data_IF_038770513433
#
_entry.id   IF_038770513433
#
_cell.length_a   1.000
_cell.length_b   1.000
_cell.length_c   1.000
_cell.angle_alpha   90.00
_cell.angle_beta   90.00
_cell.angle_gamma   90.00
#
_symmetry.space_group_name_H-M   'P 1'
#
loop_
_entity.id
_entity.type
_entity.pdbx_description
1 polymer ?
#
# COMPACT_ATOMS: atom_id res chain seq x y z
N UNK A 1 3.06 31.07 57.81
CA UNK A 1 3.95 30.52 57.36
C UNK A 1 4.72 30.13 56.13
N UNK A 2 6.03 30.44 55.20
CA UNK A 2 6.65 30.32 54.76
C UNK A 2 5.90 30.98 53.08
N UNK A 3 6.31 32.07 53.26
CA UNK A 3 7.14 32.85 51.92
C UNK A 3 7.74 32.00 50.80
N UNK A 4 7.17 32.21 49.81
CA UNK A 4 8.79 32.16 49.08
C UNK A 4 8.11 32.97 47.67
N UNK A 5 9.07 34.01 47.96
CA UNK A 5 9.24 35.18 46.16
C UNK A 5 10.41 34.43 45.85
N UNK A 6 10.31 34.30 44.66
CA UNK A 6 11.82 33.73 43.69
C UNK A 6 11.76 34.77 42.28
N UNK A 7 12.49 35.45 42.74
CA UNK A 7 13.59 35.77 42.16
C UNK A 7 13.83 36.09 40.87
N UNK A 8 14.17 37.09 39.81
CA UNK A 8 14.61 37.41 38.51
C UNK A 8 16.10 36.40 38.61
N UNK A 9 16.16 35.62 38.17
CA UNK A 9 17.56 35.54 37.41
C UNK A 9 17.29 35.43 36.14
N UNK A 10 18.27 36.78 35.47
CA UNK A 10 18.92 37.04 34.11
C UNK A 10 20.43 36.08 34.29
N UNK A 11 20.64 35.69 32.95
CA UNK A 11 21.53 34.67 32.81
C UNK A 11 21.51 33.49 31.85
N UNK A 12 21.82 33.91 30.72
CA UNK A 12 21.29 33.15 29.55
C UNK A 12 22.08 31.70 28.96
N UNK A 13 21.67 31.09 28.49
CA UNK A 13 22.69 29.86 27.61
C UNK A 13 21.90 29.60 26.49
N UNK A 14 22.13 30.34 25.17
CA UNK A 14 21.26 29.56 23.85
C UNK A 14 21.85 28.69 23.72
N UNK A 15 20.92 27.99 23.18
CA UNK A 15 21.07 26.99 22.18
C UNK A 15 19.98 27.24 21.41
N UNK A 16 19.69 27.67 20.25
CA UNK A 16 19.58 27.42 18.65
C UNK A 16 19.43 25.93 18.61
N UNK A 17 18.22 25.89 18.30
CA UNK A 17 17.83 24.19 18.05
C UNK A 17 16.36 23.88 17.78
N UNK A 18 16.05 23.61 16.73
CA UNK A 18 14.64 23.43 16.19
C UNK A 18 14.40 22.18 16.85
N UNK A 19 12.49 22.05 17.01
CA UNK A 19 11.77 20.70 17.45
C UNK A 19 12.52 19.42 16.86
N UNK A 20 12.70 18.36 17.71
CA UNK A 20 12.79 17.66 17.59
C UNK A 20 11.97 16.70 16.66
N UNK A 21 12.82 16.09 16.20
CA UNK A 21 12.26 15.31 14.85
C UNK A 21 12.45 14.12 15.33
N UNK A 22 11.38 13.02 15.97
CA UNK A 22 10.91 11.59 16.38
C UNK A 22 11.38 10.91 14.46
N UNK A 23 12.37 11.28 13.78
CA UNK A 23 12.44 9.89 13.10
C UNK A 23 12.61 8.42 13.27
N UNK A 24 10.76 7.59 13.13
CA UNK A 24 11.37 6.77 12.71
C UNK A 24 11.49 6.40 11.48
N UNK A 25 12.87 5.85 11.17
CA UNK A 25 13.37 5.31 9.95
C UNK A 25 12.55 3.60 9.88
N UNK A 26 11.17 3.79 9.29
CA UNK A 26 11.15 2.72 8.55
C UNK A 26 11.96 2.37 7.34
N UNK A 27 12.88 1.73 7.83
CA UNK A 27 13.59 1.34 6.26
C UNK A 27 12.53 -0.28 6.18
N UNK A 28 12.10 -0.21 5.44
CA UNK A 28 11.45 -1.17 5.36
C UNK A 28 11.86 -1.36 3.69
N UNK A 29 13.39 -1.82 3.39
CA UNK A 29 13.54 -2.24 2.64
C UNK A 29 13.05 -3.60 1.51
N UNK A 30 12.19 -2.30 0.65
CA UNK A 30 12.04 -3.21 -0.94
C UNK A 30 13.00 -3.37 -1.61
N UNK A 31 13.60 -4.38 -1.36
CA UNK A 31 14.66 -4.50 -2.18
C UNK A 31 13.79 -5.63 -3.25
N UNK A 32 13.05 -5.15 -3.69
CA UNK A 32 12.33 -5.99 -4.98
C UNK A 32 12.91 -4.99 -5.91
N UNK A 33 13.97 -5.48 -5.85
CA UNK A 33 14.82 -5.44 -7.38
C UNK A 33 14.51 -6.40 -8.37
N UNK A 34 13.54 -5.80 -9.40
CA UNK A 34 13.24 -6.30 -10.55
C UNK A 34 14.48 -6.28 -11.60
N UNK A 35 15.53 -6.25 -11.34
CA UNK A 35 16.06 -6.43 -12.67
C UNK A 35 15.35 -6.84 -13.82
N UNK A 36 15.06 -6.35 -14.98
CA UNK A 36 14.79 -6.90 -15.81
C UNK A 36 15.89 -6.83 -17.12
N UNK A 37 16.87 -8.19 -16.44
CA UNK A 37 17.32 -8.54 -17.32
C UNK A 37 16.75 -9.11 -19.04
N UNK A 38 16.81 -8.48 -20.21
CA UNK A 38 15.20 -9.21 -21.43
C UNK A 38 16.16 -10.44 -21.95
N UNK A 39 16.87 -11.40 -21.17
CA UNK A 39 17.80 -12.92 -21.62
C UNK A 39 17.52 -13.81 -20.73
N UNK A 40 17.40 -13.72 -19.42
CA UNK A 40 17.42 -14.71 -18.57
C UNK A 40 15.81 -15.43 -18.67
N UNK A 41 15.80 -16.84 -18.98
CA UNK A 41 14.70 -17.24 -18.99
C UNK A 41 14.35 -17.37 -17.48
N UNK A 42 12.84 -16.68 -17.11
CA UNK A 42 11.94 -16.74 -16.07
C UNK A 42 11.75 -17.91 -15.29
N UNK A 43 12.69 -17.90 -13.74
CA UNK A 43 12.75 -19.30 -13.67
C UNK A 43 11.14 -19.81 -13.52
N UNK A 44 11.25 -20.96 -14.25
CA UNK A 44 9.29 -21.91 -14.06
C UNK A 44 9.37 -21.69 -11.86
N UNK A 45 8.42 -21.18 -11.60
CA UNK A 45 7.55 -21.37 -10.52
C UNK A 45 7.46 -22.61 -9.82
N UNK A 46 7.87 -23.14 -8.98
CA UNK A 46 7.36 -24.52 -8.24
C UNK A 46 6.13 -24.68 -7.92
N UNK A 47 5.06 -25.26 -8.13
CA UNK A 47 4.14 -26.11 -7.71
C UNK A 47 3.54 -24.87 -6.47
N UNK A 48 4.46 -24.85 -5.04
CA UNK A 48 3.73 -24.39 -4.23
C UNK A 48 3.76 -22.73 -4.03
N UNK A 49 5.28 -22.78 -5.00
CA UNK A 49 5.46 -21.16 -5.24
C UNK A 49 3.94 -20.69 -6.16
N UNK A 50 4.00 -21.27 -7.16
CA UNK A 50 2.61 -20.80 -7.90
C UNK A 50 1.11 -20.72 -7.15
N UNK A 51 1.04 -21.65 -6.47
CA UNK A 51 -0.25 -21.46 -5.79
C UNK A 51 0.12 -20.26 -4.88
N UNK A 52 1.17 -20.18 -3.86
CA UNK A 52 1.09 -19.00 -3.35
C UNK A 52 1.34 -17.76 -4.00
N UNK A 53 1.86 -17.54 -4.96
CA UNK A 53 1.47 -16.31 -6.03
C UNK A 53 0.23 -16.15 -6.20
N UNK A 54 -0.62 -17.22 -7.09
CA UNK A 54 -2.11 -16.71 -7.46
C UNK A 54 -2.91 -16.78 -6.11
N UNK A 55 -2.76 -16.96 -4.97
CA UNK A 55 -3.48 -16.68 -3.67
C UNK A 55 -3.18 -15.28 -3.47
N UNK A 56 -1.86 -14.96 -3.14
CA UNK A 56 -1.42 -13.35 -3.15
C UNK A 56 -2.28 -12.53 -4.29
N UNK A 57 -1.84 -13.09 -5.80
CA UNK A 57 -3.16 -11.72 -6.90
C UNK A 57 -4.00 -11.96 -6.55
N UNK A 58 -4.54 -13.23 -6.40
CA UNK A 58 -5.76 -12.88 -5.97
C UNK A 58 -6.68 -11.77 -5.18
N UNK A 59 -5.68 -11.83 -3.75
CA UNK A 59 -6.56 -11.16 -2.29
C UNK A 59 -5.80 -9.83 -2.49
N UNK A 60 -4.57 -9.36 -3.23
CA UNK A 60 -4.00 -7.83 -3.66
C UNK A 60 -5.16 -7.27 -5.03
N UNK A 61 -5.60 -8.09 -5.91
CA UNK A 61 -6.66 -7.50 -6.64
C UNK A 61 -7.82 -6.97 -6.01
N UNK A 62 -8.57 -8.17 -5.15
CA UNK A 62 -9.62 -7.69 -4.27
C UNK A 62 -9.14 -6.52 -3.62
N UNK A 63 -8.24 -5.88 -2.90
CA UNK A 63 -7.68 -4.86 -2.47
C UNK A 63 -7.32 -3.83 -3.36
N UNK A 64 -7.14 -4.05 -4.35
CA UNK A 64 -7.10 -2.97 -5.54
C UNK A 64 -8.56 -2.39 -6.33
N UNK A 65 -9.67 -3.28 -6.44
CA UNK A 65 -10.45 -3.43 -6.34
C UNK A 65 -11.48 -2.09 -5.39
N UNK A 66 -11.18 -2.61 -4.11
CA UNK A 66 -11.66 -1.73 -3.38
C UNK A 66 -11.28 -0.38 -3.18
N UNK A 67 -9.48 -0.18 -3.30
CA UNK A 67 -8.93 1.20 -3.23
C UNK A 67 -9.48 1.81 -4.38
N UNK A 68 -9.60 1.07 -5.62
CA UNK A 68 -10.39 1.76 -6.86
C UNK A 68 -11.75 2.05 -7.06
N UNK A 69 -12.41 1.60 -5.97
CA UNK A 69 -13.96 2.05 -5.48
C UNK A 69 -13.77 3.50 -5.13
N UNK A 70 -13.30 3.81 -4.31
CA UNK A 70 -12.90 5.01 -3.19
C UNK A 70 -12.53 6.42 -4.58
N UNK A 71 -11.52 5.45 -5.11
CA UNK A 71 -11.20 6.38 -6.59
C UNK A 71 -12.30 6.87 -7.53
N UNK A 72 -13.18 6.04 -7.75
CA UNK A 72 -13.96 5.80 -8.67
C UNK A 72 -15.16 7.15 -7.73
N UNK A 73 -15.53 7.01 -6.41
CA UNK A 73 -16.59 8.33 -5.90
C UNK A 73 -15.70 9.63 -5.46
N UNK A 74 -14.29 9.46 -5.76
CA UNK A 74 -13.18 10.69 -5.46
C UNK A 74 -13.51 11.25 -6.75
N UNK A 75 -13.84 10.72 -7.79
CA UNK A 75 -13.86 11.58 -9.47
C UNK A 75 -15.49 11.90 -8.92
N UNK A 76 -16.12 11.60 -8.55
CA UNK A 76 -17.95 11.72 -8.61
C UNK A 76 -17.73 13.20 -8.20
N UNK A 77 -17.32 13.39 -6.94
CA UNK A 77 -16.87 14.37 -6.32
C UNK A 77 -16.79 15.55 -6.87
N UNK A 78 -15.59 15.34 -7.72
CA UNK A 78 -14.78 16.27 -8.66
C UNK A 78 -15.44 16.52 -10.28
N UNK A 79 -17.03 16.23 -10.17
CA UNK A 79 -17.67 16.05 -11.31
C UNK A 79 -16.96 15.14 -12.77
N UNK A 80 -16.05 14.85 -12.18
CA UNK A 80 -15.76 14.01 -13.66
C UNK A 80 -16.23 12.75 -13.75
N UNK A 81 -17.32 12.54 -14.42
CA UNK A 81 -18.31 11.46 -13.91
C UNK A 81 -18.06 10.64 -14.94
N UNK A 82 -18.02 10.76 -16.32
CA UNK A 82 -16.69 9.90 -17.23
C UNK A 82 -15.40 8.95 -17.12
N UNK A 83 -15.04 9.72 -16.39
CA UNK A 83 -13.43 8.84 -15.43
C UNK A 83 -14.14 8.09 -14.05
N UNK A 84 -15.30 8.74 -13.40
CA UNK A 84 -15.93 7.73 -12.50
C UNK A 84 -16.37 6.54 -12.87
N UNK A 85 -17.33 6.62 -14.43
CA UNK A 85 -17.91 5.51 -14.87
C UNK A 85 -16.60 4.44 -15.14
N UNK A 86 -15.67 4.78 -15.92
CA UNK A 86 -14.71 4.06 -16.45
C UNK A 86 -13.77 3.29 -15.47
N UNK A 87 -13.34 3.84 -14.04
CA UNK A 87 -12.97 3.39 -12.89
C UNK A 87 -13.99 2.31 -12.32
N UNK A 88 -15.34 2.43 -12.13
CA UNK A 88 -15.95 1.83 -11.63
C UNK A 88 -16.22 0.40 -13.03
N UNK A 89 -16.45 0.41 -13.75
CA UNK A 89 -16.30 -0.66 -14.83
C UNK A 89 -14.81 -1.45 -14.66
N UNK A 90 -13.84 -0.64 -14.37
CA UNK A 90 -12.62 -1.42 -14.17
C UNK A 90 -12.75 -2.23 -12.81
N UNK A 91 -13.17 -1.80 -11.75
CA UNK A 91 -13.81 -2.57 -10.87
C UNK A 91 -14.25 -3.83 -10.70
N UNK A 92 -15.43 -3.59 -11.61
CA UNK A 92 -16.48 -4.26 -11.97
C UNK A 92 -15.68 -5.95 -12.87
N UNK A 93 -14.56 -5.55 -13.78
CA UNK A 93 -13.31 -6.28 -14.43
C UNK A 93 -12.31 -7.07 -13.71
N UNK A 94 -12.17 -6.15 -12.56
CA UNK A 94 -11.20 -7.11 -11.20
C UNK A 94 -12.26 -7.76 -10.24
N UNK A 95 -13.53 -7.59 -10.01
CA UNK A 95 -14.35 -8.73 -9.22
C UNK A 95 -14.22 -9.84 -10.76
N UNK A 96 -14.42 -9.75 -11.69
CA UNK A 96 -14.56 -10.82 -12.73
C UNK A 96 -13.75 -12.10 -13.34
N UNK A 97 -12.47 -11.22 -12.82
CA UNK A 97 -11.08 -11.31 -13.04
C UNK A 97 -10.52 -12.48 -11.71
N UNK A 98 -11.31 -12.19 -10.31
CA UNK A 98 -10.90 -12.64 -9.27
C UNK A 98 -11.54 -14.24 -9.45
N UNK A 99 -13.09 -14.18 -9.77
CA UNK A 99 -13.88 -15.24 -9.82
C UNK A 99 -13.06 -16.55 -11.00
N UNK A 100 -12.24 -15.90 -11.97
CA UNK A 100 -11.79 -16.98 -12.24
C UNK A 100 -10.27 -17.45 -12.07
N UNK A 101 -9.93 -16.56 -11.28
CA UNK A 101 -8.78 -16.97 -10.89
C UNK A 101 -9.00 -17.86 -9.30
N UNK A 102 -10.05 -17.35 -8.39
CA UNK A 102 -10.47 -18.47 -7.50
C UNK A 102 -10.69 -19.90 -8.44
N UNK A 103 -11.44 -19.87 -9.33
CA UNK A 103 -11.53 -21.43 -9.72
C UNK A 103 -10.25 -21.75 -9.99
N UNK A 104 -9.01 -20.98 -11.02
CA UNK A 104 -7.87 -22.12 -11.18
C UNK A 104 -7.52 -21.89 -10.07
N UNK A 105 -7.28 -21.49 -9.01
CA UNK A 105 -6.72 -21.72 -7.56
C UNK A 105 -7.32 -23.10 -6.92
N UNK A 106 -8.71 -23.08 -7.07
CA UNK A 106 -9.19 -24.40 -6.56
C UNK A 106 -8.90 -25.54 -6.83
N UNK A 107 -9.03 -25.74 -9.00
CA UNK A 107 -8.22 -26.50 -9.82
C UNK A 107 -6.84 -27.03 -9.35
N UNK A 108 -6.02 -26.11 -8.74
CA UNK A 108 -4.32 -25.96 -8.78
C UNK A 108 -4.37 -26.81 -7.34
N UNK A 109 -5.60 -26.39 -6.68
CA UNK A 109 -5.30 -27.43 -5.02
C UNK A 109 -6.00 -29.11 -5.05
N UNK A 110 -7.08 -28.69 -6.30
CA UNK A 110 -7.44 -30.38 -6.58
C UNK A 110 -8.88 -30.23 -6.08
N UNK A 111 -9.28 -29.23 -5.43
CA UNK A 111 -10.63 -28.94 -5.15
C UNK A 111 -11.76 -29.06 -6.11
#
# INVERSE_FOLDING_TARGET
MFTKRMALHEGGHGHAGCCGEHAHEHAHEHVCGHHHEHGAEVPELTPEQTLALMSYMSEHNRSHAAELHGVAHSLEKQGKLEAATLVAEAVHYFDHCNDKLDEALRLVKGE
#
